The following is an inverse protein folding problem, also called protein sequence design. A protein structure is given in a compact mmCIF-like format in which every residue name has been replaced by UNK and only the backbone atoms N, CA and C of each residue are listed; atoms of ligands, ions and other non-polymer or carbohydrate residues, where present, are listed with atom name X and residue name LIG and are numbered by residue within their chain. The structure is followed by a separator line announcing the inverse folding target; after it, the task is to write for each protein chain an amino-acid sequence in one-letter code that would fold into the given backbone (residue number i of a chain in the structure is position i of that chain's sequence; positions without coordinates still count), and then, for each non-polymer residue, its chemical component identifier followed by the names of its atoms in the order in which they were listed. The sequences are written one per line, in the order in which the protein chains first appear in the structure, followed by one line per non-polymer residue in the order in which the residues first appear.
data_IF_691306496869
#
_entry.id   IF_691306496869
#
_cell.length_a   1.000
_cell.length_b   1.000
_cell.length_c   1.000
_cell.angle_alpha   90.00
_cell.angle_beta   90.00
_cell.angle_gamma   90.00
#
_symmetry.space_group_name_H-M   'P 1'
#
loop_
_entity.id
_entity.type
_entity.pdbx_description
1 polymer ?
#
# COMPACT_ATOMS: atom_id res chain seq x y z
N UNK A 1 7.01 -16.59 10.25
CA UNK A 1 5.36 -15.82 10.20
C UNK A 1 5.65 -15.54 8.71
N UNK A 2 4.63 -15.67 7.88
CA UNK A 2 4.34 -15.17 6.39
C UNK A 2 3.54 -13.73 6.42
N UNK A 3 4.59 -12.95 5.96
CA UNK A 3 4.21 -11.79 5.51
C UNK A 3 3.67 -11.40 4.03
N UNK A 4 2.39 -10.75 3.98
CA UNK A 4 2.35 -9.80 2.63
C UNK A 4 2.67 -8.41 2.69
N UNK A 5 3.48 -7.51 2.09
CA UNK A 5 3.92 -6.16 1.49
C UNK A 5 3.04 -5.90 0.47
N UNK A 6 2.33 -5.04 0.21
CA UNK A 6 1.47 -4.65 -0.61
C UNK A 6 1.68 -3.11 -0.93
N UNK A 7 2.18 -2.71 -2.21
CA UNK A 7 2.60 -1.07 -2.64
C UNK A 7 2.76 -1.18 -3.52
N UNK A 8 2.19 0.13 -3.81
CA UNK A 8 1.80 0.55 -5.76
C UNK A 8 3.28 1.13 -6.54
N UNK A 9 4.27 1.39 -5.26
CA UNK A 9 5.50 1.57 -5.85
C UNK A 9 6.34 1.27 -4.94
N UNK A 10 7.60 0.89 -6.00
CA UNK A 10 8.99 -0.04 -5.61
C UNK A 10 9.74 0.34 -6.61
N UNK A 11 10.96 -0.17 -5.82
CA UNK A 11 12.63 0.42 -6.96
C UNK A 11 12.27 -0.20 -7.96
N UNK A 12 12.69 0.03 -9.51
CA UNK A 12 13.77 0.96 -9.19
C UNK A 12 13.07 2.39 -9.40
N UNK A 13 11.33 2.63 -9.04
CA UNK A 13 10.94 3.76 -8.59
C UNK A 13 11.91 4.65 -7.71
N UNK A 14 11.97 5.62 -7.99
CA UNK A 14 12.83 6.45 -6.98
C UNK A 14 12.21 7.53 -5.92
N UNK A 15 11.62 7.09 -5.10
CA UNK A 15 10.56 7.59 -4.45
C UNK A 15 10.36 7.05 -2.77
N UNK A 16 10.67 7.83 -1.23
CA UNK A 16 11.33 7.58 0.12
C UNK A 16 10.10 6.63 0.12
N UNK A 17 8.70 6.15 -0.50
CA UNK A 17 8.06 5.09 0.11
C UNK A 17 8.41 3.86 -0.79
N UNK A 18 9.34 3.73 -1.75
CA UNK A 18 9.27 2.56 -2.95
C UNK A 18 10.61 2.16 -1.97
N UNK A 19 12.09 3.15 -1.10
CA UNK A 19 13.20 2.57 -0.39
C UNK A 19 12.42 1.88 0.61
N UNK A 20 11.32 2.67 1.51
CA UNK A 20 10.72 2.41 3.03
C UNK A 20 10.80 1.04 3.01
N UNK A 21 9.61 1.05 1.78
CA UNK A 21 9.00 -0.56 1.88
C UNK A 21 9.90 -1.42 1.15
N UNK A 22 11.15 -1.25 0.48
CA UNK A 22 12.71 -2.41 0.04
C UNK A 22 13.10 -2.83 1.51
N UNK A 23 13.13 -1.65 2.01
CA UNK A 23 14.19 -1.72 3.36
C UNK A 23 13.39 -2.77 4.31
N UNK A 24 11.91 -2.68 4.73
CA UNK A 24 11.16 -3.50 5.46
C UNK A 24 10.88 -5.09 4.92
N UNK A 25 10.53 -5.15 3.61
CA UNK A 25 10.82 -6.44 3.08
C UNK A 25 11.94 -7.18 3.24
N UNK A 26 13.22 -6.48 2.98
CA UNK A 26 14.76 -7.03 3.44
C UNK A 26 14.73 -7.17 4.67
N UNK A 27 14.22 -6.45 6.05
CA UNK A 27 14.51 -6.52 7.52
C UNK A 27 13.61 -7.28 7.86
N UNK A 28 12.26 -7.82 7.07
CA UNK A 28 11.59 -9.46 7.11
C UNK A 28 12.47 -10.31 7.09
N UNK A 29 13.03 -10.49 5.38
CA UNK A 29 13.76 -11.65 5.48
C UNK A 29 14.61 -11.56 6.55
N UNK A 30 15.73 -10.89 6.83
CA UNK A 30 17.01 -11.23 7.14
C UNK A 30 16.77 -11.50 8.70
N UNK A 31 15.76 -11.40 9.01
CA UNK A 31 14.83 -12.06 10.28
C UNK A 31 14.10 -13.48 10.26
N UNK A 32 14.22 -14.12 9.27
CA UNK A 32 13.80 -15.18 8.98
C UNK A 32 12.39 -15.74 8.55
N UNK A 33 11.26 -14.39 7.48
CA UNK A 33 10.34 -14.47 7.81
C UNK A 33 10.33 -14.67 6.48
N UNK A 34 9.30 -15.57 5.94
CA UNK A 34 8.76 -15.17 4.45
C UNK A 34 7.89 -14.10 3.91
N UNK A 35 8.18 -13.33 2.99
CA UNK A 35 7.65 -12.26 2.64
C UNK A 35 7.22 -12.49 1.56
N UNK A 36 6.04 -12.38 0.91
CA UNK A 36 5.17 -12.13 -0.71
C UNK A 36 5.21 -10.88 -0.94
N UNK A 37 5.82 -10.22 -1.98
CA UNK A 37 5.91 -8.65 -2.25
C UNK A 37 4.72 -8.44 -3.24
N UNK A 38 3.25 -7.90 -3.00
CA UNK A 38 2.25 -7.37 -4.17
C UNK A 38 3.07 -6.25 -4.87
N UNK A 39 2.71 -6.14 -5.96
CA UNK A 39 2.94 -4.90 -6.75
C UNK A 39 2.60 -4.82 -8.30
N UNK A 40 2.36 -3.60 -8.55
CA UNK A 40 2.34 -3.29 -10.20
C UNK A 40 3.52 -3.70 -10.82
N UNK A 41 3.33 -4.60 -11.72
CA UNK A 41 4.05 -5.45 -13.26
C UNK A 41 5.10 -3.88 -13.86
N UNK A 42 6.32 -4.20 -13.70
CA UNK A 42 7.25 -3.02 -14.75
C UNK A 42 7.44 -2.79 -15.83
N UNK A 43 7.79 -1.98 -16.42
CA UNK A 43 7.64 -2.10 -18.10
C UNK A 43 8.50 -3.72 -18.24
N UNK A 44 9.60 -4.00 -18.23
CA UNK A 44 10.82 -4.74 -18.20
C UNK A 44 10.00 -6.09 -17.86
N UNK A 45 9.73 -6.27 -17.13
CA UNK A 45 9.14 -7.56 -15.91
C UNK A 45 8.43 -8.61 -17.24
N UNK A 46 8.69 -9.74 -17.55
CA UNK A 46 7.93 -10.91 -18.05
C UNK A 46 7.66 -11.63 -17.31
N UNK A 47 8.28 -11.90 -15.92
CA UNK A 47 7.82 -12.99 -15.06
C UNK A 47 7.82 -12.69 -13.57
N UNK A 48 7.15 -12.90 -12.98
CA UNK A 48 7.24 -12.94 -11.59
C UNK A 48 8.31 -13.51 -10.71
N UNK A 49 8.87 -12.09 -9.78
CA UNK A 49 9.95 -12.59 -9.12
C UNK A 49 10.09 -13.44 -8.64
N UNK A 50 11.13 -14.45 -8.04
CA UNK A 50 10.86 -14.96 -6.62
C UNK A 50 9.98 -14.31 -5.39
N UNK A 51 9.07 -14.80 -4.75
CA UNK A 51 8.65 -14.15 -3.68
C UNK A 51 7.58 -12.89 -4.35
N UNK A 52 7.31 -12.29 -5.39
CA UNK A 52 6.46 -11.35 -5.60
C UNK A 52 5.07 -12.36 -6.46
N UNK A 53 4.25 -11.53 -6.03
CA UNK A 53 3.06 -11.32 -7.12
C UNK A 53 2.80 -10.04 -8.01
N UNK A 54 3.16 -9.83 -9.27
CA UNK A 54 3.01 -8.89 -10.32
C UNK A 54 1.44 -8.95 -10.35
N UNK A 55 1.02 -7.84 -10.16
CA UNK A 55 -0.37 -7.01 -11.20
C UNK A 55 -0.59 -6.02 -12.18
N UNK A 56 -1.16 -5.98 -12.61
CA UNK A 56 -1.62 -4.79 -13.52
C UNK A 56 -1.30 -3.27 -12.72
N UNK A 57 -0.86 -2.60 -13.92
CA UNK A 57 -1.03 -1.21 -13.13
C UNK A 57 -0.93 -0.44 -14.40
N UNK A 58 -1.29 0.86 -14.14
CA UNK A 58 -1.59 2.24 -15.10
C UNK A 58 -0.52 3.17 -14.74
N UNK A 59 -0.31 3.80 -15.54
CA UNK A 59 0.94 5.42 -15.79
C UNK A 59 -0.34 6.51 -14.89
N UNK A 60 0.31 7.31 -14.02
CA UNK A 60 -0.72 8.44 -13.73
C UNK A 60 -0.28 9.76 -14.70
N UNK A 61 -1.42 9.94 -15.33
CA UNK A 61 -1.46 11.09 -16.59
C UNK A 61 -0.96 12.13 -15.48
N UNK A 62 0.31 13.02 -16.19
CA UNK A 62 1.09 14.15 -15.46
C UNK A 62 2.06 14.01 -14.66
N UNK A 63 2.39 12.84 -14.31
CA UNK A 63 2.89 12.24 -13.52
C UNK A 63 4.19 10.93 -13.80
N UNK A 64 4.97 11.40 -15.09
CA UNK A 64 6.32 10.11 -15.17
C UNK A 64 6.62 9.69 -14.22
N UNK A 65 6.75 8.50 -14.42
CA UNK A 65 7.65 7.27 -13.87
C UNK A 65 6.42 6.88 -12.27
N UNK A 66 5.40 7.63 -12.23
CA UNK A 66 4.47 7.11 -11.04
C UNK A 66 3.65 5.97 -11.85
N UNK A 67 2.97 5.11 -11.02
CA UNK A 67 2.41 4.04 -11.44
C UNK A 67 1.65 3.64 -10.29
N UNK A 68 0.28 3.34 -10.53
CA UNK A 68 -0.92 2.52 -9.61
C UNK A 68 -1.08 1.14 -10.10
N UNK A 69 -1.32 0.42 -8.77
CA UNK A 69 -2.18 -1.12 -9.27
C UNK A 69 -3.60 -0.87 -9.60
N UNK A 70 -3.68 -1.46 -10.67
CA UNK A 70 -5.16 -2.00 -10.99
C UNK A 70 -5.84 -2.63 -9.72
N UNK A 71 -7.58 -2.80 -9.50
CA UNK A 71 -7.96 -3.31 -8.46
C UNK A 71 -7.49 -4.67 -8.78
N UNK A 72 -7.54 -5.64 -7.67
CA UNK A 72 -7.43 -6.94 -8.08
C UNK A 72 -7.74 -8.02 -7.09
N UNK A 73 -8.87 -7.62 -6.23
CA UNK A 73 -8.91 -8.32 -4.61
C UNK A 73 -9.52 -9.81 -5.15
N UNK A 74 -9.49 -9.77 -6.86
CA UNK A 74 -10.09 -11.31 -6.80
C UNK A 74 -8.71 -12.58 -6.97
N UNK A 75 -7.72 -11.88 -7.98
CA UNK A 75 -6.44 -12.14 -7.53
C UNK A 75 -5.94 -12.55 -6.13
N UNK A 76 -5.64 -11.64 -5.67
CA UNK A 76 -5.28 -11.60 -3.85
C UNK A 76 -5.97 -12.69 -3.29
N UNK A 77 -7.36 -12.33 -3.32
CA UNK A 77 -8.06 -13.45 -2.70
C UNK A 77 -7.90 -14.79 -2.77
N UNK A 78 -7.34 -15.46 -4.47
CA UNK A 78 -7.56 -16.46 -4.57
C UNK A 78 -5.97 -17.09 -4.52
N UNK A 79 -4.96 -16.28 -4.36
CA UNK A 79 -3.46 -16.24 -3.94
C UNK A 79 -3.74 -16.53 -2.69
N UNK A 80 -3.94 -15.88 -1.29
CA UNK A 80 -4.28 -15.89 -0.22
C UNK A 80 -4.97 -17.05 0.13
N UNK A 81 -5.59 -17.66 -0.54
CA UNK A 81 -6.66 -18.65 0.23
C UNK A 81 -5.66 -19.82 -0.35
N UNK A 82 -4.64 -19.99 -1.49
CA UNK A 82 -3.44 -21.07 -1.73
C UNK A 82 -2.53 -20.62 -0.58
N UNK A 83 -2.05 -19.32 -0.31
CA UNK A 83 -1.06 -19.47 0.39
C UNK A 83 -1.23 -18.02 0.98
N UNK A 84 -1.48 -18.32 2.35
CA UNK A 84 -2.40 -17.61 3.22
C UNK A 84 -0.67 -16.58 4.33
N UNK A 85 -0.77 -15.45 4.26
CA UNK A 85 -0.07 -14.71 4.99
C UNK A 85 -0.70 -14.53 6.29
N UNK A 86 0.25 -14.48 7.33
CA UNK A 86 -0.18 -14.17 8.69
C UNK A 86 -0.54 -12.70 8.80
N UNK A 87 0.24 -11.77 8.31
CA UNK A 87 -0.68 -10.26 8.47
C UNK A 87 -0.29 -10.02 7.20
N UNK A 88 -0.64 -8.77 6.77
CA UNK A 88 -0.44 -7.96 5.47
C UNK A 88 -0.14 -6.37 6.14
N UNK A 89 0.90 -6.05 5.27
CA UNK A 89 1.00 -4.49 5.38
C UNK A 89 0.76 -3.84 3.62
N UNK A 90 0.01 -3.10 4.17
CA UNK A 90 -0.50 -1.56 2.62
C UNK A 90 0.14 -0.64 3.21
N UNK A 91 1.13 -0.14 1.52
CA UNK A 91 1.83 0.88 2.12
C UNK A 91 1.32 1.99 1.45
N UNK A 92 0.54 1.49 0.73
CA UNK A 92 -0.06 3.09 -0.42
C UNK A 92 -1.70 3.03 -0.42
N UNK A 93 -2.26 3.92 -0.51
CA UNK A 93 -3.80 4.65 -0.81
C UNK A 93 -4.88 4.08 -1.98
N UNK A 94 -3.92 3.59 -2.81
CA UNK A 94 -4.18 3.34 -4.18
C UNK A 94 -5.13 2.26 -4.26
N UNK A 95 -5.82 2.08 -5.65
CA UNK A 95 -6.89 0.89 -5.78
C UNK A 95 -5.82 -0.48 -5.46
N UNK A 96 -4.95 -0.55 -5.52
CA UNK A 96 -4.52 -1.76 -5.40
C UNK A 96 -4.05 -2.32 -3.79
N UNK A 97 -4.13 -0.95 -3.31
CA UNK A 97 -4.25 -1.32 -1.81
C UNK A 97 -5.43 -1.36 -1.27
N UNK A 98 -5.93 -0.36 -1.48
CA UNK A 98 -8.04 -0.88 -1.56
C UNK A 98 -8.37 -2.60 -1.98
N UNK A 99 -7.65 -2.87 -3.08
CA UNK A 99 -7.82 -4.38 -2.90
C UNK A 99 -7.69 -5.52 -2.26
N UNK A 100 -6.15 -4.97 -1.80
CA UNK A 100 -5.23 -5.99 -0.64
C UNK A 100 -6.26 -5.85 0.91
N UNK A 101 -6.70 -4.51 1.32
CA UNK A 101 -7.65 -4.12 2.42
C UNK A 101 -8.80 -5.25 2.11
N UNK A 102 -9.71 -5.21 1.43
CA UNK A 102 -10.91 -5.89 0.78
C UNK A 102 -10.36 -7.05 1.09
N UNK A 103 -9.95 -7.78 0.84
CA UNK A 103 -9.45 -9.79 0.14
C UNK A 103 -8.87 -9.70 1.57
N UNK A 104 -8.17 -9.06 2.15
CA UNK A 104 -7.71 -9.45 3.79
C UNK A 104 -9.04 -9.58 4.46
N UNK A 105 -9.58 -8.72 4.76
CA UNK A 105 -10.80 -8.57 5.19
C UNK A 105 -11.98 -9.83 5.32
N UNK A 106 -11.88 -10.27 4.08
CA UNK A 106 -12.59 -11.34 3.55
C UNK A 106 -12.17 -12.37 3.95
N UNK A 107 -11.01 -12.17 4.47
CA UNK A 107 -10.26 -13.85 4.61
C UNK A 107 -10.31 -13.66 6.24
N UNK A 108 -9.96 -13.03 6.84
CA UNK A 108 -9.96 -12.59 7.93
C UNK A 108 -8.26 -12.70 8.34
N UNK A 109 -7.88 -11.74 6.93
CA UNK A 109 -6.17 -11.93 7.34
C UNK A 109 -6.28 -10.62 7.98
N UNK A 110 -5.01 -10.29 8.97
CA UNK A 110 -5.04 -8.97 9.87
C UNK A 110 -4.45 -7.99 9.33
N UNK A 111 -4.84 -7.20 8.95
CA UNK A 111 -3.59 -5.86 7.96
C UNK A 111 -3.37 -4.67 8.61
N UNK A 112 -2.23 -4.31 8.64
CA UNK A 112 -1.49 -2.79 8.64
C UNK A 112 -1.81 -2.28 7.49
N UNK A 113 -1.77 -0.68 7.77
CA UNK A 113 -1.52 0.28 6.66
C UNK A 113 -0.40 1.13 7.22
N UNK A 114 0.68 1.56 6.14
CA UNK A 114 1.45 2.64 6.38
C UNK A 114 0.62 4.16 5.66
N UNK A 115 1.22 5.08 6.43
CA UNK A 115 0.86 6.16 6.34
C UNK A 115 2.31 7.18 5.88
N UNK A 116 2.59 7.52 4.64
CA UNK A 116 3.90 8.01 4.31
C UNK A 116 4.15 8.95 3.66
N UNK A 117 2.97 9.63 3.42
CA UNK A 117 2.47 10.89 2.42
C UNK A 117 1.50 11.51 2.64
N UNK A 118 1.49 12.79 2.85
CA UNK A 118 -0.01 13.68 3.23
C UNK A 118 -0.41 14.12 2.11
N UNK A 119 -1.14 13.14 1.29
CA UNK A 119 -1.45 13.51 -0.20
C UNK A 119 -2.97 14.50 0.38
N UNK A 120 -3.37 14.73 1.38
CA UNK A 120 -4.55 16.13 1.77
C UNK A 120 -3.68 17.54 1.31
N UNK A 121 -2.58 17.18 1.74
CA UNK A 121 -1.87 18.50 1.63
C UNK A 121 -1.49 18.53 0.20
N UNK A 122 -0.80 17.73 -0.34
CA UNK A 122 -0.47 18.18 -1.57
C UNK A 122 -1.87 18.33 -2.90
N UNK A 123 -2.50 17.82 -2.64
CA UNK A 123 -4.14 18.25 -3.22
C UNK A 123 -4.24 19.44 -3.03
N UNK A 124 -4.04 19.98 -1.57
CA UNK A 124 -4.27 21.53 -1.36
C UNK A 124 -3.48 22.30 -2.42
N UNK A 125 -1.92 22.00 -2.45
CA UNK A 125 -0.67 22.59 -2.92
C UNK A 125 -0.59 22.42 -4.61
N UNK A 126 -1.31 22.26 -4.82
CA UNK A 126 -1.56 21.68 -6.28
C UNK A 126 -2.91 22.36 -7.34
N UNK A 127 -3.80 23.23 -6.51
CA UNK A 127 -4.07 23.76 -7.11
C UNK A 127 -5.74 23.36 -7.48
N UNK A 128 -6.20 21.96 -6.45
CA UNK A 128 -7.69 21.63 -5.96
C UNK A 128 -7.77 21.78 -4.50
N UNK A 129 -8.15 23.07 -4.10
CA UNK A 129 -8.09 23.05 -2.50
C UNK A 129 -9.54 22.13 -2.05
N UNK A 130 -10.72 22.13 -2.81
CA UNK A 130 -11.73 21.67 -2.87
C UNK A 130 -11.68 19.78 -2.53
N UNK A 131 -10.64 19.17 -3.56
CA UNK A 131 -10.54 18.10 -3.32
C UNK A 131 -9.75 17.44 -1.98
N UNK A 132 -9.50 18.31 -1.40
CA UNK A 132 -8.83 18.39 0.23
C UNK A 132 -9.90 17.24 1.01
N UNK A 133 -10.77 17.82 1.05
CA UNK A 133 -12.10 16.98 1.97
C UNK A 133 -12.33 15.60 1.48
N UNK A 134 -11.91 15.80 0.47
CA UNK A 134 -12.35 14.36 -0.46
C UNK A 134 -11.17 13.69 -0.28
N UNK A 135 -10.00 13.96 -0.08
CA UNK A 135 -8.62 13.08 -0.13
C UNK A 135 -8.68 12.74 1.21
N UNK A 136 -9.18 13.34 2.73
CA UNK A 136 -9.07 12.82 3.86
C UNK A 136 -10.35 12.03 4.49
N UNK A 137 -11.38 11.97 3.42
CA UNK A 137 -12.24 11.11 3.22
C UNK A 137 -11.97 9.79 2.91
N UNK A 138 -11.00 9.81 1.92
CA UNK A 138 -10.33 8.59 1.17
C UNK A 138 -9.35 8.14 1.86
N UNK A 139 -8.46 8.71 2.56
CA UNK A 139 -7.04 8.03 3.19
C UNK A 139 -7.98 7.66 4.57
N UNK A 140 -9.20 8.35 5.60
CA UNK A 140 -9.44 7.95 6.65
C UNK A 140 -10.13 6.52 6.57
N UNK A 141 -10.79 6.35 5.62
CA UNK A 141 -11.85 5.18 5.47
C UNK A 141 -10.83 4.40 5.03
N UNK A 142 -9.71 4.28 4.15
CA UNK A 142 -9.16 3.48 3.93
C UNK A 142 -8.03 3.09 5.34
N UNK A 143 -7.21 3.90 5.72
CA UNK A 143 -6.80 3.47 7.01
C UNK A 143 -7.38 2.95 8.37
N UNK A 144 -8.85 3.57 8.09
CA UNK A 144 -9.88 2.61 9.51
C UNK A 144 -9.95 1.53 8.82
N UNK A 145 -10.25 0.75 8.10
CA UNK A 145 -10.23 -0.67 7.22
C UNK A 145 -9.78 -1.36 7.66
N UNK A 146 -8.16 -1.16 8.58
CA UNK A 146 -7.51 -1.80 8.89
C UNK A 146 -7.46 -2.14 10.23
N UNK A 147 -6.59 -2.75 10.60
CA UNK A 147 -6.47 -3.35 12.04
C UNK A 147 -5.68 -2.37 12.88
N UNK A 148 -4.10 -1.62 12.17
CA UNK A 148 -3.49 -0.82 12.78
C UNK A 148 -2.88 0.04 11.70
N UNK A 149 -2.77 1.43 12.01
CA UNK A 149 -1.74 2.07 11.12
C UNK A 149 -0.57 2.33 11.50
N UNK A 150 0.59 2.07 10.82
CA UNK A 150 1.58 3.15 10.97
C UNK A 150 1.93 4.18 10.15
N UNK A 151 3.00 5.11 11.79
CA UNK A 151 3.24 6.40 11.08
C UNK A 151 4.64 6.61 11.07
N UNK A 152 5.47 7.44 10.30
CA UNK A 152 6.20 7.53 11.36
C UNK A 152 6.85 8.89 12.02
N UNK A 153 6.07 9.20 12.45
CA UNK A 153 6.49 10.59 13.46
C UNK A 153 4.83 10.78 14.90
N UNK A 154 5.40 10.92 15.61
CA UNK A 154 4.28 11.38 16.52
C UNK A 154 3.42 12.54 16.18
N UNK A 155 4.30 13.49 15.64
CA UNK A 155 3.24 14.61 15.02
C UNK A 155 2.36 14.23 14.12
N UNK A 156 2.61 13.18 13.30
CA UNK A 156 2.05 12.65 12.20
C UNK A 156 0.47 12.03 12.93
N UNK A 157 1.19 10.73 13.96
CA UNK A 157 -0.01 10.12 15.04
C UNK A 157 -1.16 10.62 15.59
N UNK A 158 -0.50 11.94 16.10
CA UNK A 158 -1.48 13.20 16.46
C UNK A 158 -2.56 13.93 15.38
N UNK A 159 -2.23 14.15 14.69
CA UNK A 159 -2.53 14.43 13.23
C UNK A 159 -3.52 13.39 12.73
N UNK A 160 -3.37 12.14 13.27
CA UNK A 160 -4.52 11.04 12.11
C UNK A 160 -5.29 10.57 13.24
N UNK A 161 -4.96 11.36 14.65
CA UNK A 161 -6.24 10.81 15.74
C UNK A 161 -7.04 12.09 15.62
N UNK A 162 -6.67 13.03 15.39
CA UNK A 162 -7.61 14.05 15.60
C UNK A 162 -8.68 14.07 14.07
N UNK A 163 -7.78 13.43 13.15
CA UNK A 163 -8.15 13.81 11.41
C UNK A 163 -9.63 12.70 11.11
N UNK A 164 -9.50 11.55 11.80
CA UNK A 164 -9.56 9.97 11.32
C UNK A 164 -10.51 9.58 12.47
N UNK A 165 -10.71 10.57 13.85
CA UNK A 165 -11.27 9.98 15.40
C UNK A 165 -12.70 10.58 14.87
N UNK A 166 -13.25 11.31 14.13
CA UNK A 166 -14.67 11.81 13.85
C UNK A 166 -15.28 11.05 12.99
#
# INVERSE_FOLDING_TARGET
MRYGIVTETYPPEINGVALTVQGLEQGLRERGHAVELVRPRQADETDDPAGSLLVRGAALPRYPGLKFGLPATRTLRKRWQLTRPDAIYVATEGPLGWSALRAARQLGIPAATGFHTRFDDYMRDYGAPWLQGVALRWMRRFHNSAQATLVPTRELQAFLEEAFSA
#
